data_IF_221900278103
#
_entry.id   IF_221900278103
#
_cell.length_a   1.000
_cell.length_b   1.000
_cell.length_c   1.000
_cell.angle_alpha   90.00
_cell.angle_beta   90.00
_cell.angle_gamma   90.00
#
_symmetry.space_group_name_H-M   'P 1'
#
loop_
_entity.id
_entity.type
_entity.pdbx_description
1 polymer ?
#
# COMPACT_ATOMS: atom_id res chain seq x y z
N UNK A 1 -27.68 -6.46 -6.68
CA UNK A 1 -26.74 -6.57 -5.60
C UNK A 1 -25.49 -7.33 -6.02
N UNK A 2 -24.75 -6.74 -5.45
CA UNK A 2 -23.00 -7.16 -5.65
C UNK A 2 -22.42 -7.94 -4.28
N UNK A 3 -21.76 -8.88 -4.36
CA UNK A 3 -21.61 -9.93 -3.65
C UNK A 3 -20.51 -9.00 -2.30
N UNK A 4 -20.05 -7.72 -2.72
CA UNK A 4 -19.94 -6.50 -1.73
C UNK A 4 -20.59 -5.83 -0.90
N UNK A 5 -22.07 -5.76 -1.40
CA UNK A 5 -23.17 -5.32 -0.40
C UNK A 5 -23.83 -6.51 0.09
N UNK A 6 -23.42 -7.50 0.22
CA UNK A 6 -23.75 -9.10 0.34
C UNK A 6 -23.20 -9.13 1.78
N UNK A 7 -21.62 -8.80 1.96
CA UNK A 7 -20.54 -8.88 3.01
C UNK A 7 -20.85 -7.90 3.55
N UNK A 8 -21.55 -6.89 3.52
CA UNK A 8 -21.20 -5.40 4.27
C UNK A 8 -22.59 -5.54 4.83
N UNK A 9 -23.88 -6.18 4.58
CA UNK A 9 -24.91 -6.33 5.19
C UNK A 9 -24.82 -7.70 5.95
N UNK A 10 -24.12 -8.56 5.60
CA UNK A 10 -24.38 -9.58 6.90
C UNK A 10 -23.36 -9.66 8.04
N UNK A 11 -22.12 -8.91 7.55
CA UNK A 11 -20.82 -8.99 8.62
C UNK A 11 -20.21 -7.85 9.17
N UNK A 12 -20.96 -6.44 8.41
CA UNK A 12 -20.84 -5.20 9.62
C UNK A 12 -19.25 -4.58 9.03
N UNK A 13 -18.58 -5.52 8.12
CA UNK A 13 -17.44 -4.96 7.57
C UNK A 13 -17.50 -5.79 6.14
N UNK A 14 -16.26 -4.85 5.26
CA UNK A 14 -16.13 -5.26 4.37
C UNK A 14 -15.18 -6.17 4.40
N UNK A 15 -14.74 -7.31 3.44
CA UNK A 15 -13.90 -8.77 3.62
C UNK A 15 -12.67 -7.87 3.70
N UNK A 16 -11.91 -8.30 4.93
CA UNK A 16 -10.10 -8.12 5.25
C UNK A 16 -9.35 -8.63 3.85
N UNK A 17 -8.44 -8.16 2.72
CA UNK A 17 -7.88 -8.35 1.70
C UNK A 17 -7.16 -8.99 2.54
N UNK A 18 -6.48 -10.52 2.49
CA UNK A 18 -5.93 -11.93 3.08
C UNK A 18 -5.06 -10.95 1.79
N UNK A 19 -3.53 -10.74 2.32
CA UNK A 19 -2.43 -10.48 1.26
C UNK A 19 -1.47 -11.74 1.75
N UNK A 20 -1.14 -12.81 0.89
CA UNK A 20 -0.22 -13.76 1.11
C UNK A 20 1.16 -12.93 1.32
N UNK A 21 2.00 -13.21 2.35
CA UNK A 21 3.11 -12.16 2.04
C UNK A 21 4.19 -13.27 1.54
N UNK A 22 4.28 -12.55 0.08
CA UNK A 22 4.84 -13.19 -1.17
C UNK A 22 6.59 -12.17 -0.78
N UNK A 23 7.73 -12.58 -0.12
CA UNK A 23 8.64 -11.72 -0.13
C UNK A 23 9.64 -12.30 -0.81
N UNK A 24 9.21 -12.68 -2.35
CA UNK A 24 9.73 -13.24 -3.47
C UNK A 24 11.02 -11.94 -3.84
N UNK A 25 10.38 -11.07 -3.70
CA UNK A 25 11.45 -9.99 -4.91
C UNK A 25 11.36 -8.89 -3.82
N UNK A 26 12.91 -8.16 -3.86
CA UNK A 26 13.41 -6.84 -3.16
C UNK A 26 13.05 -5.60 -4.01
N UNK A 27 12.37 -4.42 -3.93
CA UNK A 27 12.35 -3.79 -5.05
C UNK A 27 13.50 -2.56 -4.41
N UNK A 28 14.53 -2.09 -5.28
CA UNK A 28 15.82 -1.48 -5.11
C UNK A 28 15.51 -0.12 -6.14
N UNK A 29 14.98 0.93 -5.21
CA UNK A 29 15.45 2.02 -5.52
C UNK A 29 16.01 3.11 -5.80
N UNK A 30 17.06 3.87 -6.88
CA UNK A 30 18.10 4.66 -6.65
C UNK A 30 17.69 5.81 -6.34
N UNK A 31 18.36 6.55 -5.43
CA UNK A 31 17.88 7.82 -5.20
C UNK A 31 18.64 8.37 -4.85
N UNK A 32 19.02 10.23 -4.86
CA UNK A 32 19.74 11.24 -4.24
C UNK A 32 19.63 10.92 -2.76
N UNK A 33 21.24 11.92 -2.14
CA UNK A 33 20.89 11.68 -0.84
C UNK A 33 19.37 13.03 -0.30
N UNK A 34 19.97 13.76 -1.06
CA UNK A 34 18.17 14.92 -0.95
C UNK A 34 16.85 14.13 -0.74
N UNK A 35 16.77 13.16 -1.74
CA UNK A 35 15.55 12.42 -2.17
C UNK A 35 15.34 11.09 -0.84
N UNK A 36 15.88 10.61 -0.79
CA UNK A 36 16.03 9.91 0.67
C UNK A 36 15.73 10.59 1.87
N UNK A 37 16.15 11.31 2.39
CA UNK A 37 15.96 12.75 3.36
C UNK A 37 14.64 12.95 3.71
N UNK A 38 14.13 13.30 1.97
CA UNK A 38 12.95 13.62 2.04
C UNK A 38 12.03 12.42 2.04
N UNK A 39 11.87 11.34 1.62
CA UNK A 39 11.17 10.01 2.00
C UNK A 39 11.31 9.54 3.24
N UNK A 40 12.44 9.61 4.04
CA UNK A 40 12.68 9.48 4.95
C UNK A 40 11.53 10.17 6.24
N UNK A 41 11.70 11.67 5.85
CA UNK A 41 10.95 12.66 6.99
C UNK A 41 9.31 12.38 6.56
N UNK A 42 8.88 11.84 4.83
CA UNK A 42 7.53 11.79 4.90
C UNK A 42 7.03 10.58 5.59
N UNK A 43 7.86 9.48 5.43
CA UNK A 43 7.39 8.31 6.05
C UNK A 43 7.26 8.13 7.92
N UNK A 44 8.36 9.01 8.16
CA UNK A 44 7.83 9.49 9.32
C UNK A 44 6.58 10.32 10.35
N UNK A 45 6.57 10.93 8.65
CA UNK A 45 5.06 12.02 8.91
C UNK A 45 3.81 11.06 9.24
N UNK A 46 3.76 9.83 8.32
CA UNK A 46 2.94 8.93 8.00
C UNK A 46 2.61 7.61 9.11
N UNK A 47 3.95 7.90 9.68
CA UNK A 47 4.13 6.81 10.93
C UNK A 47 4.50 5.20 10.38
N UNK A 48 5.08 5.47 9.37
CA UNK A 48 5.61 4.24 8.25
C UNK A 48 7.41 3.49 8.44
N UNK A 49 7.64 3.05 8.06
CA UNK A 49 9.04 2.72 7.88
C UNK A 49 9.35 3.22 6.12
N UNK A 50 10.40 3.51 5.96
CA UNK A 50 10.40 3.68 4.32
C UNK A 50 10.33 2.93 3.43
N UNK A 51 10.47 1.58 3.64
CA UNK A 51 9.84 0.54 2.88
C UNK A 51 8.71 0.36 2.42
N UNK A 52 7.68 0.33 3.71
CA UNK A 52 6.33 0.47 3.70
C UNK A 52 5.33 1.90 2.98
N UNK A 53 6.34 2.75 3.65
CA UNK A 53 6.13 4.11 3.05
C UNK A 53 6.13 3.86 1.42
N UNK A 54 6.96 3.63 0.77
CA UNK A 54 7.10 3.45 -0.89
C UNK A 54 6.22 2.45 -1.18
N UNK A 55 5.94 1.51 -0.83
CA UNK A 55 5.30 0.27 -0.96
C UNK A 55 3.77 0.84 -1.25
N UNK A 56 3.10 1.47 -0.23
CA UNK A 56 2.12 2.20 0.03
C UNK A 56 1.80 3.59 -1.11
N UNK A 57 2.93 4.36 -1.13
CA UNK A 57 2.65 5.27 -2.55
C UNK A 57 2.35 4.59 -4.11
N UNK A 58 2.68 3.66 -4.02
CA UNK A 58 3.08 2.59 -5.11
C UNK A 58 1.67 2.21 -5.08
N UNK A 59 1.20 1.64 -4.75
CA UNK A 59 -0.13 0.85 -4.33
C UNK A 59 -1.47 2.41 -4.25
N UNK A 60 -1.42 2.93 -3.06
CA UNK A 60 -2.06 3.89 -3.49
C UNK A 60 -2.24 4.79 -4.67
N UNK A 61 -1.23 4.59 -5.90
CA UNK A 61 -0.99 5.87 -6.94
C UNK A 61 -1.85 4.99 -8.15
N UNK A 62 -1.08 3.66 -8.02
CA UNK A 62 -1.25 2.99 -9.44
C UNK A 62 -1.99 1.64 -9.17
N UNK A 63 -2.54 0.99 -8.25
CA UNK A 63 -3.25 0.01 -7.77
C UNK A 63 -5.00 0.39 -8.55
N UNK A 64 -5.32 1.36 -8.16
CA UNK A 64 -6.28 1.87 -8.75
C UNK A 64 -6.35 2.61 -10.02
N UNK A 65 -5.10 2.57 -10.65
CA UNK A 65 -5.44 2.79 -12.06
C UNK A 65 -4.94 1.32 -13.10
N UNK A 66 -4.82 0.44 -12.33
CA UNK A 66 -4.29 -0.75 -13.41
C UNK A 66 -4.85 -1.85 -13.12
N UNK A 67 -5.92 -1.75 -12.21
CA UNK A 67 -7.01 -3.05 -11.39
C UNK A 67 -8.08 -2.80 -11.80
N UNK A 68 -8.88 -2.50 -12.82
CA UNK A 68 -10.52 -3.02 -13.21
C UNK A 68 -10.94 -4.23 -12.77
#
# INVERSE_FOLDING_TARGET
MSLKEIFIKLFGHAPKKEYDPLRDHRIYVRVTEQEKEIIEKLARCQCLDTSNFVRWLIFGKYIDDFIK
#
